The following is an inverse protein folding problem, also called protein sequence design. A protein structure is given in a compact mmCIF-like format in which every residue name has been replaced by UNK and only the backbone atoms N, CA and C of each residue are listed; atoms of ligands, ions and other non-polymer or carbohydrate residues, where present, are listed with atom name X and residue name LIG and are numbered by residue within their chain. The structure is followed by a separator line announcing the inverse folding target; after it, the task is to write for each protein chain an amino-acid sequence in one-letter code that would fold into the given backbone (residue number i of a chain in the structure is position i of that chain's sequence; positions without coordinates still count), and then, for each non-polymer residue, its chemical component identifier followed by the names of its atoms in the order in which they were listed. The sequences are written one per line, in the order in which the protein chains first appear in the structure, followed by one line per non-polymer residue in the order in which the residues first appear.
data_IF_991187573960
#
_entry.id   IF_991187573960
#
_cell.length_a   1.000
_cell.length_b   1.000
_cell.length_c   1.000
_cell.angle_alpha   90.00
_cell.angle_beta   90.00
_cell.angle_gamma   90.00
#
_symmetry.space_group_name_H-M   'P 1'
#
loop_
_entity.id
_entity.type
_entity.pdbx_description
1 polymer ?
#
# COMPACT_ATOMS: atom_id res chain seq x y z
N UNK A 1 0.52 19.22 10.76
CA UNK A 1 0.56 19.73 9.77
C UNK A 1 -0.94 18.96 8.88
N UNK A 2 -0.68 17.57 9.01
CA UNK A 2 -1.72 16.62 8.35
C UNK A 2 -3.02 17.31 8.30
N UNK A 3 -2.90 17.13 9.88
CA UNK A 3 -4.70 17.35 9.98
C UNK A 3 -5.20 19.16 9.94
N UNK A 4 -4.48 20.14 9.79
CA UNK A 4 -4.19 21.63 9.04
C UNK A 4 -4.65 21.36 7.64
N UNK A 5 -3.97 20.73 7.05
CA UNK A 5 -4.25 20.28 5.79
C UNK A 5 -5.88 19.46 5.27
N UNK A 6 -6.09 18.89 6.07
CA UNK A 6 -7.10 18.17 5.95
C UNK A 6 -8.43 18.69 5.97
N UNK A 7 -8.15 19.60 7.13
CA UNK A 7 -9.15 21.06 7.62
C UNK A 7 -9.10 21.83 6.35
N UNK A 8 -8.16 22.65 5.80
CA UNK A 8 -8.09 23.42 4.64
C UNK A 8 -8.54 22.89 3.44
N UNK A 9 -8.52 21.62 2.87
CA UNK A 9 -8.95 20.62 1.82
C UNK A 9 -10.42 20.67 2.14
N UNK A 10 -11.04 19.93 3.68
CA UNK A 10 -12.99 20.22 3.86
C UNK A 10 -12.84 21.46 3.19
N UNK A 11 -12.61 22.88 4.23
CA UNK A 11 -12.83 23.66 4.10
C UNK A 11 -13.27 23.99 2.87
N UNK A 12 -11.99 24.29 1.89
CA UNK A 12 -11.91 24.69 0.38
C UNK A 12 -11.47 24.13 -0.34
N UNK A 13 -11.86 22.61 -0.89
CA UNK A 13 -11.98 21.57 -1.47
C UNK A 13 -12.71 22.04 -2.62
N UNK A 14 -13.71 22.85 -3.08
CA UNK A 14 -14.80 22.75 -3.88
C UNK A 14 -13.93 24.26 -5.16
N UNK A 15 -12.94 24.53 -4.88
CA UNK A 15 -12.70 25.59 -5.81
C UNK A 15 -11.43 25.01 -7.08
N UNK A 16 -12.03 25.39 -7.59
CA UNK A 16 -11.28 25.23 -9.25
C UNK A 16 -9.93 24.81 -9.68
N UNK A 17 -9.14 26.04 -8.63
CA UNK A 17 -7.76 25.89 -8.61
C UNK A 17 -7.05 24.51 -7.66
N UNK A 18 -7.93 24.18 -7.26
CA UNK A 18 -7.51 23.02 -6.35
C UNK A 18 -7.71 21.59 -6.72
N UNK A 19 -8.52 22.04 -7.41
CA UNK A 19 -8.75 20.53 -8.84
C UNK A 19 -8.14 20.69 -10.17
N UNK A 20 -7.53 20.99 -10.19
CA UNK A 20 -6.46 21.72 -11.07
C UNK A 20 -5.16 21.13 -11.30
N UNK A 21 -4.97 21.50 -9.82
CA UNK A 21 -4.04 21.19 -9.11
C UNK A 21 -3.68 19.75 -9.01
N UNK A 22 -4.56 18.99 -8.34
CA UNK A 22 -4.98 17.30 -8.13
C UNK A 22 -5.33 16.75 -9.17
N UNK A 23 -5.53 17.32 -10.47
CA UNK A 23 -5.48 16.77 -11.70
C UNK A 23 -4.01 16.24 -12.11
N UNK A 24 -3.41 17.22 -12.12
CA UNK A 24 -1.69 16.81 -12.73
C UNK A 24 -1.13 15.78 -11.60
N UNK A 25 -0.95 16.39 -10.49
CA UNK A 25 -0.51 15.76 -9.41
C UNK A 25 -0.87 13.90 -9.52
N UNK A 26 -2.20 13.74 -9.67
CA UNK A 26 -3.21 12.70 -9.45
C UNK A 26 -2.02 11.71 -10.57
N UNK A 27 -1.80 12.28 -11.73
CA UNK A 27 -1.14 11.35 -13.06
C UNK A 27 0.09 10.99 -12.67
N UNK A 28 1.20 12.35 -11.84
CA UNK A 28 2.35 12.50 -11.57
C UNK A 28 2.39 11.22 -10.20
N UNK A 29 1.49 11.18 -9.43
CA UNK A 29 1.83 9.92 -8.13
C UNK A 29 1.75 8.38 -8.57
N UNK A 30 0.68 8.39 -9.61
CA UNK A 30 0.59 7.19 -10.54
C UNK A 30 1.96 6.40 -11.30
N UNK A 31 2.86 7.47 -11.83
CA UNK A 31 4.02 7.48 -12.70
C UNK A 31 5.31 7.14 -11.29
N UNK A 32 5.16 8.16 -10.42
CA UNK A 32 5.97 7.37 -9.14
C UNK A 32 5.47 6.02 -7.90
N UNK A 33 4.45 5.61 -8.21
CA UNK A 33 4.50 4.27 -7.39
C UNK A 33 4.67 3.63 -8.72
N UNK A 34 4.45 3.02 -9.62
CA UNK A 34 5.13 2.69 -11.00
C UNK A 34 6.33 1.88 -10.51
N UNK A 35 7.16 3.88 -10.84
CA UNK A 35 8.81 3.50 -10.36
C UNK A 35 9.13 2.79 -9.11
N UNK A 36 8.70 3.23 -8.45
CA UNK A 36 8.74 2.50 -6.51
C UNK A 36 8.67 0.81 -6.69
N UNK A 37 7.66 0.73 -7.12
CA UNK A 37 7.47 -0.72 -7.13
C UNK A 37 8.56 -1.61 -8.62
N UNK A 38 8.92 -0.50 -9.47
CA UNK A 38 9.95 -1.44 -10.43
C UNK A 38 11.38 -1.55 -9.45
N UNK A 39 11.33 -0.37 -8.11
CA UNK A 39 12.85 -0.33 -7.72
C UNK A 39 12.87 -1.37 -6.52
N UNK A 40 11.05 -1.41 -5.60
CA UNK A 40 11.12 -2.86 -4.97
C UNK A 40 11.62 -4.24 -5.43
N UNK A 41 10.83 -4.89 -6.66
CA UNK A 41 10.67 -5.59 -7.41
C UNK A 41 12.28 -6.02 -7.90
N UNK A 42 13.06 -5.01 -8.06
CA UNK A 42 14.71 -5.23 -8.31
C UNK A 42 15.28 -5.60 -7.17
N UNK A 43 15.33 -5.20 -6.07
CA UNK A 43 15.58 -4.78 -4.75
C UNK A 43 15.28 -6.04 -4.33
N UNK A 44 14.27 -6.73 -4.14
CA UNK A 44 13.74 -7.66 -3.51
C UNK A 44 13.59 -8.99 -3.87
N UNK A 45 13.52 -9.24 -4.74
CA UNK A 45 13.12 -10.15 -5.68
C UNK A 45 14.53 -11.16 -6.41
N UNK A 46 15.34 -9.97 -6.81
CA UNK A 46 16.44 -10.77 -7.32
C UNK A 46 16.55 -11.61 -8.87
N UNK A 47 17.09 -12.79 -8.87
CA UNK A 47 16.86 -13.76 -10.30
C UNK A 47 15.63 -14.76 -9.89
N UNK A 48 15.56 -15.06 -8.76
CA UNK A 48 14.65 -15.69 -8.17
C UNK A 48 13.35 -16.85 -8.79
N UNK A 49 13.32 -17.62 -9.46
CA UNK A 49 12.47 -18.00 -10.09
C UNK A 49 11.06 -18.13 -9.72
N UNK A 50 10.97 -19.16 -7.90
CA UNK A 50 10.34 -18.98 -6.67
C UNK A 50 9.47 -18.09 -6.69
N UNK A 51 10.30 -16.97 -5.79
CA UNK A 51 9.88 -15.21 -5.58
C UNK A 51 9.38 -14.70 -6.72
N UNK A 52 9.46 -14.61 -8.29
CA UNK A 52 9.01 -14.16 -9.16
C UNK A 52 7.63 -14.95 -9.65
N UNK A 53 7.15 -16.47 -9.35
CA UNK A 53 6.08 -16.97 -9.24
C UNK A 53 5.17 -16.93 -8.41
N UNK A 54 5.22 -16.20 -7.27
CA UNK A 54 4.95 -15.76 -6.89
C UNK A 54 4.27 -14.39 -6.63
N UNK A 55 5.39 -13.16 -7.39
CA UNK A 55 5.00 -11.86 -7.21
C UNK A 55 3.96 -11.40 -8.45
N UNK A 56 4.13 -12.87 -9.44
CA UNK A 56 3.24 -12.75 -10.52
C UNK A 56 1.47 -13.30 -10.49
N UNK A 57 1.70 -14.21 -9.70
CA UNK A 57 0.33 -14.63 -9.48
C UNK A 57 -0.36 -13.31 -7.99
N UNK A 58 0.24 -13.25 -7.06
CA UNK A 58 -0.42 -11.81 -6.70
C UNK A 58 -0.57 -10.68 -7.33
N UNK A 59 0.43 -10.40 -8.15
CA UNK A 59 -0.15 -9.55 -9.27
C UNK A 59 -0.86 -8.89 -10.13
N UNK A 60 -1.30 -10.65 -10.95
CA UNK A 60 -2.48 -11.21 -11.77
C UNK A 60 -3.66 -11.31 -10.86
N UNK A 61 -3.62 -11.89 -9.17
CA UNK A 61 -4.85 -11.89 -8.68
C UNK A 61 -5.07 -10.27 -8.10
N UNK A 62 -4.05 -9.54 -7.82
CA UNK A 62 -4.77 -8.08 -7.34
C UNK A 62 -5.15 -7.46 -9.06
N UNK A 63 -4.90 -7.73 -9.53
CA UNK A 63 -5.54 -7.05 -10.74
C UNK A 63 -6.86 -7.74 -11.24
N UNK A 64 -7.20 -8.77 -10.96
CA UNK A 64 -8.31 -9.35 -11.61
C UNK A 64 -9.53 -9.12 -10.14
N UNK A 65 -8.94 -9.00 -9.06
CA UNK A 65 -9.82 -9.07 -8.17
C UNK A 65 -10.48 -7.72 -7.75
N UNK A 66 -9.52 -7.09 -8.27
CA UNK A 66 -9.54 -5.43 -7.26
C UNK A 66 -9.45 -5.13 -6.06
N UNK A 67 -9.07 -6.58 -5.24
CA UNK A 67 -8.73 -6.97 -3.64
C UNK A 67 -7.56 -7.36 -2.94
N UNK A 68 -6.82 -6.81 -2.04
CA UNK A 68 -5.91 -7.20 -1.16
C UNK A 68 -6.27 -8.05 0.00
N UNK A 69 -5.79 -9.57 -0.85
CA UNK A 69 -5.72 -10.58 0.41
C UNK A 69 -4.65 -10.84 1.16
N UNK A 70 -4.67 -10.13 2.04
CA UNK A 70 -3.76 -10.38 4.02
C UNK A 70 -3.38 -11.67 3.53
N UNK A 71 -4.42 -12.97 4.12
CA UNK A 71 -4.28 -13.82 4.28
C UNK A 71 -3.25 -14.93 2.89
N UNK A 72 -2.94 -14.22 1.39
CA UNK A 72 -2.62 -14.74 0.99
C UNK A 72 -0.95 -14.28 1.01
N UNK A 73 -0.32 -13.24 1.37
CA UNK A 73 0.91 -12.66 2.01
C UNK A 73 1.62 -13.85 2.93
N UNK A 74 0.87 -14.26 3.93
CA UNK A 74 0.87 -15.16 5.12
C UNK A 74 1.28 -16.47 4.40
N UNK A 75 0.18 -16.80 3.39
CA UNK A 75 0.27 -18.51 2.59
C UNK A 75 1.67 -18.31 1.32
N UNK A 76 2.30 -17.43 1.05
CA UNK A 76 3.09 -17.42 0.18
C UNK A 76 4.66 -17.51 0.98
N UNK A 77 4.20 -16.70 2.60
CA UNK A 77 5.37 -17.03 3.39
C UNK A 77 5.81 -18.12 3.76
N UNK A 78 4.58 -19.06 4.27
CA UNK A 78 4.82 -20.22 4.66
C UNK A 78 5.04 -21.07 3.31
N UNK A 79 4.41 -20.97 2.49
CA UNK A 79 5.12 -21.83 0.87
C UNK A 79 6.37 -21.62 0.65
N UNK A 80 7.03 -20.74 0.78
CA UNK A 80 8.05 -20.23 0.34
C UNK A 80 9.00 -21.23 1.55
N UNK A 81 8.76 -20.91 3.13
CA UNK A 81 9.74 -21.61 3.97
C UNK A 81 9.32 -22.97 3.73
N UNK A 82 8.22 -23.86 3.70
CA UNK A 82 8.27 -24.59 3.04
C UNK A 82 9.34 -25.84 2.35
N UNK A 83 9.57 -24.60 0.99
CA UNK A 83 10.09 -25.59 0.21
C UNK A 83 11.99 -25.06 0.07
N UNK A 84 12.08 -24.17 1.03
CA UNK A 84 13.41 -23.51 0.72
C UNK A 84 14.08 -24.70 2.10
N UNK A 85 13.39 -24.46 3.55
CA UNK A 85 13.69 -24.88 4.90
C UNK A 85 12.93 -26.24 5.13
N UNK A 86 12.43 -26.94 4.13
CA UNK A 86 11.65 -28.14 4.97
C UNK A 86 12.04 -28.38 6.34
N UNK A 87 11.20 -28.62 7.08
CA UNK A 87 11.53 -28.97 8.37
C UNK A 87 11.81 -30.49 8.65
N UNK A 88 13.11 -31.10 9.65
CA UNK A 88 13.60 -32.12 9.51
C UNK A 88 12.89 -33.25 10.02
N UNK A 89 11.49 -33.08 10.31
CA UNK A 89 10.44 -33.78 10.23
C UNK A 89 9.47 -34.53 8.80
N UNK A 90 9.79 -33.76 8.11
CA UNK A 90 9.46 -34.40 6.79
C UNK A 90 10.30 -35.12 5.89
N UNK A 91 11.59 -35.71 6.54
CA UNK A 91 12.52 -36.35 5.73
C UNK A 91 12.84 -37.68 6.38
N UNK A 92 11.68 -38.36 7.38
CA UNK A 92 11.62 -39.32 7.83
C UNK A 92 10.39 -39.72 8.43
N UNK A 93 10.02 -40.89 7.18
CA UNK A 93 8.90 -41.97 7.94
C UNK A 93 7.44 -42.05 8.40
N UNK A 94 6.49 -42.25 7.96
CA UNK A 94 5.16 -42.63 8.28
C UNK A 94 4.45 -41.22 8.62
N UNK A 95 3.20 -40.87 7.87
CA UNK A 95 2.20 -39.68 8.05
C UNK A 95 1.79 -40.83 9.49
N UNK A 96 1.60 -40.39 10.63
CA UNK A 96 0.40 -40.72 11.61
C UNK A 96 -0.89 -39.68 11.08
N UNK A 97 -1.74 -40.19 10.47
CA UNK A 97 -2.86 -39.81 9.67
C UNK A 97 -2.84 -38.05 10.62
N UNK A 98 -2.81 -37.19 9.80
CA UNK A 98 -3.40 -35.52 10.12
C UNK A 98 -4.67 -35.70 11.13
N UNK A 99 -4.89 -35.88 11.95
CA UNK A 99 -5.72 -35.42 13.15
C UNK A 99 -5.76 -33.67 12.50
N UNK A 100 -6.99 -33.34 11.73
CA UNK A 100 -7.28 -31.89 11.71
C UNK A 100 -7.33 -31.85 13.22
N UNK A 101 -6.36 -31.24 14.00
CA UNK A 101 -6.58 -30.20 14.60
C UNK A 101 -7.05 -29.01 14.21
N UNK A 102 -8.40 -29.17 14.59
CA UNK A 102 -9.37 -27.77 14.37
C UNK A 102 -8.65 -26.75 15.29
N UNK A 103 -8.11 -26.02 15.03
CA UNK A 103 -7.62 -24.71 15.56
C UNK A 103 -9.08 -24.24 15.52
N UNK A 104 -9.18 -23.45 16.95
CA UNK A 104 -10.52 -22.80 17.21
C UNK A 104 -10.41 -21.66 16.22
N UNK A 105 -11.24 -21.86 15.30
CA UNK A 105 -11.23 -20.29 14.30
C UNK A 105 -12.13 -19.67 15.32
N UNK A 106 -11.66 -18.80 16.12
CA UNK A 106 -11.69 -17.40 16.96
C UNK A 106 -11.71 -16.58 15.81
N UNK A 107 -13.23 -16.51 15.24
CA UNK A 107 -12.99 -16.06 13.82
C UNK A 107 -14.38 -16.04 13.05
N UNK A 108 -15.78 -15.76 13.94
CA UNK A 108 -16.75 -15.83 13.27
C UNK A 108 -17.97 -15.67 14.68
N UNK A 109 -17.72 -14.85 15.62
CA UNK A 109 -18.45 -14.47 16.69
C UNK A 109 -18.24 -13.16 17.12
N UNK A 110 -18.11 -12.23 15.87
CA UNK A 110 -18.57 -10.21 16.57
C UNK A 110 -19.27 -9.96 15.13
N UNK A 111 -19.84 -10.41 14.77
CA UNK A 111 -21.07 -9.90 13.32
C UNK A 111 -22.03 -9.96 14.49
N UNK A 112 -22.25 -8.76 15.17
CA UNK A 112 -23.55 -7.83 15.47
C UNK A 112 -22.93 -6.80 16.58
N UNK A 113 -23.04 -5.76 16.08
CA UNK A 113 -22.80 -4.61 16.79
C UNK A 113 -22.60 -3.56 15.83
N UNK A 114 -23.59 -2.18 15.52
CA UNK A 114 -22.62 -1.30 14.75
C UNK A 114 -21.54 -0.74 15.14
N UNK A 115 -20.52 -0.96 14.48
CA UNK A 115 -19.32 -0.86 14.78
C UNK A 115 -18.73 0.61 14.74
N UNK A 116 -18.45 1.38 15.38
CA UNK A 116 -18.27 2.85 15.49
C UNK A 116 -17.70 2.91 13.78
N UNK A 117 -17.87 3.67 13.19
CA UNK A 117 -16.92 3.95 12.13
C UNK A 117 -15.38 3.99 12.58
N UNK A 118 -14.77 4.94 13.95
CA UNK A 118 -13.44 4.57 14.12
C UNK A 118 -12.56 3.23 14.73
N UNK A 119 -13.62 2.14 14.73
CA UNK A 119 -13.26 0.90 14.90
C UNK A 119 -12.76 0.15 13.30
N UNK A 120 -13.69 0.78 12.91
CA UNK A 120 -13.64 -0.10 11.26
C UNK A 120 -12.37 0.28 10.99
N UNK A 121 -11.83 1.84 10.95
CA UNK A 121 -10.64 2.84 10.44
C UNK A 121 -9.32 2.18 11.28
N UNK A 122 -9.33 1.79 12.43
CA UNK A 122 -8.52 0.98 12.94
C UNK A 122 -8.15 -0.21 12.65
N UNK A 123 -9.16 -1.47 12.56
CA UNK A 123 -9.15 -2.58 12.42
C UNK A 123 -8.11 -2.64 10.64
N UNK A 124 -8.84 -1.39 9.85
CA UNK A 124 -8.28 -1.69 8.25
C UNK A 124 -7.14 -0.81 8.35
N UNK A 125 -6.43 0.05 9.06
CA UNK A 125 -5.65 0.97 9.06
C UNK A 125 -4.37 0.02 10.18
N UNK A 126 -4.85 -0.34 11.00
CA UNK A 126 -3.90 -1.45 11.57
C UNK A 126 -3.18 -2.75 10.89
N UNK A 127 -4.66 -2.99 10.05
CA UNK A 127 -4.14 -4.43 9.27
C UNK A 127 -2.99 -3.58 8.13
N UNK A 128 -3.50 -2.54 7.53
CA UNK A 128 -2.12 -1.80 6.70
C UNK A 128 -0.66 -1.41 6.72
N UNK A 129 -0.99 -1.48 8.92
CA UNK A 129 0.62 -1.29 9.27
C UNK A 129 1.70 -2.48 9.61
N UNK A 130 0.33 -3.52 9.57
CA UNK A 130 0.77 -5.06 9.84
C UNK A 130 1.62 -5.38 8.59
N UNK A 131 0.74 -5.04 7.54
CA UNK A 131 0.79 -6.40 6.38
C UNK A 131 1.70 -5.28 5.23
N UNK A 132 1.66 -4.06 5.35
CA UNK A 132 2.44 -3.20 4.67
C UNK A 132 4.21 -3.59 4.48
N UNK A 133 4.82 -3.99 3.66
CA UNK A 133 5.95 -4.19 3.78
C UNK A 133 6.50 -3.67 2.68
N UNK A 134 7.51 -2.62 2.48
CA UNK A 134 8.14 -2.09 1.65
C UNK A 134 8.98 -0.28 1.71
N UNK A 135 8.95 0.57 0.52
CA UNK A 135 9.45 1.77 1.03
C UNK A 135 8.34 2.48 1.07
N UNK A 136 7.88 3.53 1.37
CA UNK A 136 6.73 4.02 2.06
C UNK A 136 5.84 4.72 1.22
N UNK A 137 5.62 4.39 -0.22
CA UNK A 137 5.14 4.32 -1.33
C UNK A 137 4.39 3.31 -1.58
N UNK A 138 4.83 1.78 -0.71
CA UNK A 138 4.58 0.66 -1.11
C UNK A 138 2.90 0.68 -0.49
N UNK A 139 2.54 1.52 0.08
CA UNK A 139 1.31 1.79 0.98
C UNK A 139 0.04 2.05 0.08
N UNK A 140 0.64 3.15 -0.10
CA UNK A 140 -0.59 3.56 -0.91
C UNK A 140 -1.45 2.53 -1.82
N UNK A 141 -1.47 1.59 -3.00
CA UNK A 141 -2.24 1.02 -3.53
C UNK A 141 -2.93 0.34 -2.74
N UNK A 142 -2.36 -0.49 -1.55
CA UNK A 142 -3.35 -1.01 -0.23
C UNK A 142 -4.06 -0.17 0.27
N UNK A 143 -4.15 1.27 0.35
CA UNK A 143 -5.32 2.21 0.90
C UNK A 143 -5.73 2.41 -0.13
N UNK A 144 -5.37 2.52 -1.48
CA UNK A 144 -6.57 2.51 -2.50
C UNK A 144 -7.57 1.30 -2.20
N UNK A 145 -7.44 0.15 -2.37
CA UNK A 145 -8.04 -0.98 -2.30
C UNK A 145 -8.93 -0.99 -0.88
N UNK A 146 -8.43 -0.38 0.06
CA UNK A 146 -9.34 -0.55 1.08
C UNK A 146 -10.39 0.64 0.88
N UNK A 147 -9.83 1.65 1.05
CA UNK A 147 -10.30 2.73 1.13
C UNK A 147 -11.19 3.36 0.26
N UNK A 148 -10.66 2.91 -1.08
CA UNK A 148 -12.05 3.53 -2.16
C UNK A 148 -12.61 2.14 -2.62
N UNK A 149 -11.94 0.99 -2.74
CA UNK A 149 -12.95 -0.06 -3.31
C UNK A 149 -13.60 -0.99 -2.31
N UNK A 150 -13.00 -1.32 -1.23
CA UNK A 150 -13.73 -2.26 0.05
C UNK A 150 -14.40 -1.40 0.83
N UNK A 151 -14.14 -0.36 1.26
CA UNK A 151 -14.94 0.61 2.36
C UNK A 151 -15.66 1.58 1.60
N UNK A 152 -15.46 2.42 0.65
CA UNK A 152 -15.97 2.99 -0.64
C UNK A 152 -16.12 4.52 0.49
N UNK A 153 -14.98 4.42 1.66
CA UNK A 153 -14.74 5.57 2.28
C UNK A 153 -14.16 6.85 1.43
N UNK A 154 -13.33 6.90 0.15
CA UNK A 154 -13.14 7.87 -0.66
C UNK A 154 -13.52 8.14 -1.56
N UNK A 155 -13.82 8.59 -2.80
CA UNK A 155 -13.68 8.29 -4.00
C UNK A 155 -11.90 8.43 -4.86
N UNK A 156 -11.76 7.92 -5.94
CA UNK A 156 -10.78 8.03 -6.86
C UNK A 156 -10.14 9.31 -6.75
N UNK A 157 -11.00 10.65 -6.84
CA UNK A 157 -9.91 11.56 -6.54
C UNK A 157 -9.63 11.95 -5.21
N UNK A 158 -10.56 12.00 -4.41
CA UNK A 158 -9.78 12.35 -3.10
C UNK A 158 -8.62 11.24 -2.12
N UNK A 159 -9.09 10.36 -2.63
CA UNK A 159 -7.49 9.44 -2.49
C UNK A 159 -6.54 9.93 -3.18
N UNK A 160 -5.98 10.30 -4.79
CA UNK A 160 -5.20 10.72 -5.29
C UNK A 160 -4.92 12.01 -4.25
N UNK A 161 -5.66 13.17 -3.98
CA UNK A 161 -6.03 14.12 -3.69
C UNK A 161 -4.92 13.70 -2.02
N UNK A 162 -5.66 12.72 -1.16
CA UNK A 162 -4.57 12.43 -0.17
C UNK A 162 -3.39 12.00 -0.13
N UNK A 163 -3.43 11.11 -1.26
CA UNK A 163 -1.33 10.81 -1.55
C UNK A 163 -0.59 12.48 -2.11
N UNK A 164 -1.61 13.21 -2.63
CA UNK A 164 -0.12 14.53 -3.16
C UNK A 164 -0.31 15.13 -2.18
N UNK A 165 -1.26 15.16 -1.03
CA UNK A 165 -0.90 16.33 -0.05
C UNK A 165 0.00 15.28 1.09
N UNK A 166 -0.06 14.12 0.71
CA UNK A 166 1.18 13.61 1.74
C UNK A 166 2.66 13.46 0.76
N UNK A 167 2.78 13.46 -0.21
CA UNK A 167 3.97 14.11 -1.02
C UNK A 167 4.87 15.33 -0.71
N UNK A 168 3.61 15.93 -0.31
CA UNK A 168 4.03 17.54 -0.51
C UNK A 168 4.38 18.32 1.06
N UNK A 169 3.62 17.11 2.00
CA UNK A 169 4.22 17.42 3.35
C UNK A 169 5.46 16.23 3.59
N UNK A 170 6.46 17.23 4.64
CA UNK A 170 7.80 16.83 4.85
C UNK A 170 7.28 15.42 6.13
N UNK A 171 7.52 14.82 5.28
CA UNK A 171 7.59 13.23 5.76
C UNK A 171 7.54 11.91 5.10
N UNK A 172 7.05 10.98 5.64
CA UNK A 172 7.18 9.68 5.17
C UNK A 172 5.82 9.61 4.58
N UNK A 173 5.27 9.00 3.08
CA UNK A 173 4.49 9.24 2.07
C UNK A 173 3.25 8.26 3.45
N UNK A 174 3.64 7.80 4.54
CA UNK A 174 2.80 6.74 4.86
C UNK A 174 2.00 7.53 6.09
N UNK A 175 2.33 9.21 6.18
CA UNK A 175 1.35 9.68 7.15
C UNK A 175 0.25 10.34 6.01
N UNK A 176 -0.08 9.83 5.08
CA UNK A 176 -1.48 9.78 3.97
C UNK A 176 -2.52 9.39 4.81
N UNK A 177 -2.37 8.42 5.87
CA UNK A 177 -3.14 7.64 7.02
C UNK A 177 -3.87 8.55 7.71
N UNK A 178 -3.24 9.26 8.15
CA UNK A 178 -3.67 10.27 8.95
C UNK A 178 -4.73 11.38 8.56
N UNK A 179 -4.42 11.81 6.94
CA UNK A 179 -5.38 12.25 6.22
C UNK A 179 -6.35 12.00 5.68
N UNK A 180 -6.22 10.54 5.44
CA UNK A 180 -7.47 10.10 5.17
C UNK A 180 -8.88 10.00 6.39
N UNK A 181 -7.85 9.25 7.21
CA UNK A 181 -8.89 9.60 9.10
C UNK A 181 -9.65 10.49 8.69
N UNK A 182 -8.74 11.59 8.77
CA UNK A 182 -9.47 12.68 8.98
C UNK A 182 -10.58 13.64 8.05
N UNK A 183 -10.59 12.81 6.83
CA UNK A 183 -11.32 12.70 5.83
C UNK A 183 -12.65 12.23 6.24
N UNK A 184 -12.65 10.76 6.46
CA UNK A 184 -13.53 9.75 6.83
C UNK A 184 -14.00 10.23 8.38
N UNK A 185 -13.41 11.04 9.54
CA UNK A 185 -14.09 10.69 10.62
C UNK A 185 -13.19 11.99 11.28
N UNK A 186 -12.88 12.64 10.75
CA UNK A 186 -12.09 13.95 11.24
C UNK A 186 -10.77 13.70 12.34
N UNK A 187 -10.77 14.59 13.56
CA UNK A 187 -9.99 14.90 14.01
C UNK A 187 -9.62 13.38 14.72
N UNK A 188 -11.15 12.98 15.19
CA UNK A 188 -10.50 11.62 15.93
C UNK A 188 -10.45 10.04 14.85
N UNK A 189 -10.45 10.42 13.48
CA UNK A 189 -10.37 9.27 12.72
C UNK A 189 -8.80 9.64 12.26
N UNK A 190 -8.53 10.73 12.05
CA UNK A 190 -7.27 11.17 12.25
C UNK A 190 -6.19 10.67 13.09
N UNK A 191 -6.57 10.97 14.11
CA UNK A 191 -5.62 10.20 15.51
C UNK A 191 -5.66 8.42 15.63
N UNK A 192 -7.27 7.75 15.23
CA UNK A 192 -7.16 6.42 15.36
C UNK A 192 -6.51 6.08 14.08
N UNK A 193 -6.37 6.39 13.11
CA UNK A 193 -5.76 6.06 11.78
C UNK A 193 -4.13 5.76 11.71
N UNK A 194 -3.28 7.02 12.45
CA UNK A 194 -2.50 7.23 12.66
C UNK A 194 -1.74 6.48 13.65
N UNK A 195 -2.13 6.12 14.57
CA UNK A 195 -1.79 5.01 15.77
C UNK A 195 -2.32 3.63 15.58
N UNK A 196 -3.41 3.32 14.91
CA UNK A 196 -3.25 2.03 13.93
C UNK A 196 -2.60 1.57 13.29
N UNK A 197 -1.72 2.67 12.48
CA UNK A 197 -1.34 2.28 11.42
C UNK A 197 0.31 1.91 12.01
N UNK A 198 1.03 2.77 13.10
CA UNK A 198 2.35 2.88 13.39
C UNK A 198 2.41 1.42 14.65
N UNK A 199 1.50 1.52 15.27
CA UNK A 199 1.58 1.00 16.46
C UNK A 199 1.97 -0.57 16.32
N UNK A 200 1.16 -1.45 15.19
CA UNK A 200 1.78 -2.74 14.95
C UNK A 200 2.60 -2.53 14.01
N UNK A 201 2.87 -1.77 13.49
CA UNK A 201 4.79 -1.59 12.60
C UNK A 201 5.35 -1.63 13.93
N UNK A 202 5.35 -1.44 14.78
CA UNK A 202 6.41 -0.40 16.53
C UNK A 202 6.00 -1.80 17.27
N UNK A 203 4.93 -2.55 17.65
CA UNK A 203 5.17 -4.07 18.13
C UNK A 203 5.65 -4.87 17.16
N UNK A 204 5.88 -5.05 16.00
CA UNK A 204 6.46 -6.27 15.40
C UNK A 204 7.73 -6.00 14.98
N UNK A 205 8.46 -4.76 15.61
CA UNK A 205 9.62 -4.56 14.81
C UNK A 205 9.99 -4.46 16.30
N UNK A 206 10.02 -4.03 17.79
CA UNK A 206 10.18 -4.26 19.07
C UNK A 206 10.20 -5.37 20.14
N UNK A 207 8.84 -6.06 19.45
CA UNK A 207 8.93 -7.10 19.99
C UNK A 207 9.64 -8.52 19.79
N UNK A 208 9.80 -8.83 18.09
CA UNK A 208 10.90 -9.75 17.43
C UNK A 208 11.80 -9.86 17.45
N UNK A 209 12.67 -8.38 18.26
CA UNK A 209 14.09 -7.76 17.88
C UNK A 209 15.06 -8.63 18.79
N UNK A 210 14.89 -9.12 19.85
CA UNK A 210 15.99 -9.83 20.64
C UNK A 210 15.86 -11.22 20.38
N UNK A 211 14.41 -12.14 19.64
CA UNK A 211 14.82 -13.10 19.45
C UNK A 211 14.97 -13.27 17.72
N UNK A 212 14.83 -12.51 16.67
CA UNK A 212 15.49 -11.94 15.38
C UNK A 212 16.98 -11.57 15.57
N UNK A 213 17.14 -10.99 16.39
CA UNK A 213 18.90 -10.92 16.57
C UNK A 213 19.45 -12.47 17.02
N UNK A 214 19.03 -13.13 17.62
CA UNK A 214 19.31 -14.69 17.82
C UNK A 214 18.84 -16.31 16.84
N UNK A 215 17.75 -16.26 16.30
CA UNK A 215 17.32 -16.79 15.34
C UNK A 215 17.25 -16.39 13.70
N UNK A 216 17.35 -14.92 13.61
CA UNK A 216 17.13 -14.17 12.25
C UNK A 216 17.68 -15.13 10.73
N UNK A 217 18.86 -15.36 11.45
CA UNK A 217 19.89 -16.15 10.38
C UNK A 217 19.49 -17.64 9.81
N UNK A 218 18.41 -18.01 10.63
CA UNK A 218 18.38 -19.48 10.45
C UNK A 218 17.34 -19.35 8.87
N UNK A 219 17.90 -20.31 7.87
CA UNK A 219 17.65 -20.23 6.51
C UNK A 219 15.39 -19.87 6.24
N UNK A 220 15.12 -21.00 7.40
CA UNK A 220 13.69 -21.12 7.23
C UNK A 220 13.28 -19.76 7.83
N UNK A 221 13.64 -18.49 8.51
CA UNK A 221 13.02 -17.41 8.82
C UNK A 221 13.37 -16.29 7.45
N UNK A 222 14.46 -16.30 6.73
CA UNK A 222 14.74 -15.73 5.68
C UNK A 222 13.99 -16.01 4.42
N UNK A 223 13.69 -17.47 4.40
CA UNK A 223 12.89 -18.01 3.38
C UNK A 223 11.24 -17.55 3.44
N UNK A 224 10.69 -17.56 4.69
CA UNK A 224 9.56 -16.67 5.05
C UNK A 224 9.03 -15.56 5.09
N UNK A 225 9.96 -14.83 5.17
CA UNK A 225 10.19 -13.28 5.44
C UNK A 225 10.26 -13.21 3.26
N UNK A 226 11.37 -13.47 2.71
CA UNK A 226 11.59 -13.54 1.33
C UNK A 226 10.15 -13.89 0.66
N UNK A 227 9.30 -14.90 1.11
CA UNK A 227 7.76 -14.80 0.16
C UNK A 227 7.07 -14.00 0.88
N UNK A 228 7.10 -13.52 2.09
CA UNK A 228 5.76 -12.23 2.04
C UNK A 228 5.95 -11.26 1.76
N UNK A 229 7.54 -10.48 1.65
CA UNK A 229 7.73 -10.05 0.74
C UNK A 229 7.46 -9.40 -0.82
N UNK A 230 7.79 -11.00 -1.17
CA UNK A 230 7.49 -11.34 -2.66
C UNK A 230 6.21 -10.86 -2.50
N UNK A 231 5.62 -11.67 -2.02
CA UNK A 231 3.72 -11.76 -2.14
C UNK A 231 3.15 -10.20 -2.02
N UNK A 232 3.94 -9.28 -1.36
CA UNK A 232 3.47 -7.90 -0.67
C UNK A 232 4.00 -7.28 -2.03
N UNK A 233 4.99 -7.27 -2.36
CA UNK A 233 5.51 -6.69 -3.63
C UNK A 233 4.92 -6.91 -4.92
N UNK A 234 4.32 -8.16 -5.12
CA UNK A 234 3.18 -8.46 -6.31
C UNK A 234 1.73 -7.92 -5.79
N UNK A 235 1.44 -7.84 -4.86
CA UNK A 235 0.08 -7.24 -4.76
C UNK A 235 0.17 -6.00 -5.30
N UNK A 236 0.92 -4.98 -4.56
CA UNK A 236 1.17 -3.67 -5.24
C UNK A 236 1.99 -3.68 -6.47
N UNK A 237 2.39 -4.41 -7.21
CA UNK A 237 2.49 -4.10 -8.45
C UNK A 237 0.72 -4.40 -8.97
N UNK A 238 -0.09 -5.56 -9.09
CA UNK A 238 -1.27 -5.71 -9.50
C UNK A 238 -2.02 -4.40 -9.23
N UNK A 239 -2.23 -3.37 -7.78
CA UNK A 239 -3.19 -2.58 -7.85
C UNK A 239 -2.56 -1.71 -7.85
N UNK A 240 -1.16 -1.26 -8.43
CA UNK A 240 -1.22 0.16 -9.44
C UNK A 240 -1.44 0.41 -11.13
N UNK A 241 -1.74 -1.03 -11.19
CA UNK A 241 -2.27 -1.10 -12.98
C UNK A 241 -3.81 -0.82 -12.19
N UNK A 242 -4.60 -1.44 -11.51
CA UNK A 242 -5.68 -1.19 -10.93
C UNK A 242 -5.79 0.72 -11.05
N UNK A 243 -5.08 1.22 -10.31
CA UNK A 243 -5.14 2.88 -9.79
C UNK A 243 -4.91 3.34 -11.25
N UNK A 244 -3.87 2.80 -11.91
CA UNK A 244 -3.19 3.90 -13.23
C UNK A 244 -4.46 3.81 -14.48
N UNK A 245 -5.22 2.53 -14.69
CA UNK A 245 -6.63 2.38 -15.40
C UNK A 245 -7.52 3.39 -15.11
N UNK A 246 -7.77 3.63 -13.61
CA UNK A 246 -8.84 4.41 -13.19
C UNK A 246 -8.46 6.05 -13.44
N UNK A 247 -7.42 6.41 -12.95
CA UNK A 247 -6.94 7.66 -13.14
C UNK A 247 -6.13 8.43 -14.35
N UNK A 248 -5.56 7.12 -15.21
CA UNK A 248 -5.10 7.96 -17.00
C UNK A 248 -6.68 7.98 -17.47
N UNK A 249 -7.50 8.80 -17.51
CA UNK A 249 -8.54 9.46 -18.21
C UNK A 249 -8.45 10.02 -19.43
N UNK A 250 -7.23 10.98 -19.74
CA UNK A 250 -7.57 11.66 -21.05
C UNK A 250 -6.16 11.12 -21.42
N UNK A 251 -5.72 12.33 -22.71
CA UNK A 251 -4.15 11.98 -22.89
C UNK A 251 -3.35 13.17 -22.39
N UNK A 252 -3.63 14.07 -21.72
CA UNK A 252 -2.69 14.74 -20.84
C UNK A 252 -2.70 14.13 -19.57
N UNK A 253 -3.65 13.65 -19.21
CA UNK A 253 -2.85 12.43 -17.78
C UNK A 253 -2.09 11.69 -18.31
N UNK A 254 -2.11 10.92 -19.38
CA UNK A 254 -1.27 10.14 -19.88
C UNK A 254 0.22 10.92 -19.89
N UNK A 255 0.26 11.58 -20.69
CA UNK A 255 1.89 12.20 -20.92
C UNK A 255 2.23 12.70 -19.45
N UNK A 256 1.56 12.96 -18.75
CA UNK A 256 1.97 13.57 -17.47
C UNK A 256 2.49 12.03 -16.51
N UNK A 257 1.95 11.59 -16.64
CA UNK A 257 2.34 9.93 -16.27
C UNK A 257 3.97 9.25 -16.82
N UNK A 258 3.56 9.47 -18.21
CA UNK A 258 4.59 9.25 -18.92
C UNK A 258 5.58 9.45 -18.50
N UNK A 259 5.85 10.94 -18.65
CA UNK A 259 6.89 12.06 -18.31
C UNK A 259 7.58 11.70 -16.80
N UNK A 260 6.51 11.87 -16.08
CA UNK A 260 6.73 11.56 -14.55
C UNK A 260 7.82 10.11 -14.44
N UNK A 261 7.45 9.25 -14.83
CA UNK A 261 8.55 7.74 -14.89
C UNK A 261 9.18 7.89 -15.96
N UNK A 262 9.59 8.87 -17.20
CA UNK A 262 10.43 8.86 -17.97
C UNK A 262 11.54 9.75 -17.17
N UNK A 263 11.27 10.71 -16.22
CA UNK A 263 12.37 11.87 -15.29
C UNK A 263 12.55 11.01 -14.43
N UNK A 264 11.84 10.38 -13.66
CA UNK A 264 12.66 9.33 -12.43
C UNK A 264 13.45 8.04 -12.90
N UNK A 265 13.06 7.77 -14.39
CA UNK A 265 14.55 6.45 -14.57
C UNK A 265 15.28 7.64 -15.21
N UNK A 266 15.63 8.47 -15.86
CA UNK A 266 16.37 9.07 -16.20
C UNK A 266 17.55 9.80 -15.23
N UNK A 267 16.75 10.67 -14.50
CA UNK A 267 17.30 11.46 -13.74
C UNK A 267 17.31 10.93 -11.53
N UNK A 268 18.15 9.88 -11.53
CA UNK A 268 18.13 8.70 -10.06
C UNK A 268 17.96 9.96 -8.90
N UNK A 269 18.17 11.47 -9.05
CA UNK A 269 18.48 12.34 -7.81
C UNK A 269 17.47 12.98 -7.64
N UNK A 270 16.53 13.02 -8.61
CA UNK A 270 15.10 13.86 -8.55
C UNK A 270 14.37 13.27 -6.86
N UNK A 271 14.20 14.24 -6.54
CA UNK A 271 12.85 13.50 -5.34
C UNK A 271 11.56 13.45 -5.74
N UNK A 272 10.98 12.77 -5.33
CA UNK A 272 9.30 12.54 -5.79
C UNK A 272 8.54 14.02 -5.55
N UNK A 273 8.80 14.72 -4.29
CA UNK A 273 8.29 15.92 -3.89
C UNK A 273 8.22 16.58 -5.53
N UNK A 274 9.34 16.83 -5.47
CA UNK A 274 9.64 17.77 -6.60
C UNK A 274 8.68 17.35 -8.42
N UNK A 275 8.47 16.62 -8.13
CA UNK A 275 7.63 16.32 -9.34
C UNK A 275 6.18 16.16 -9.05
N UNK A 276 5.67 16.19 -8.00
CA UNK A 276 4.42 16.77 -7.85
C UNK A 276 4.57 18.13 -7.70
N UNK A 277 5.34 18.81 -7.07
CA UNK A 277 4.78 20.56 -7.45
C UNK A 277 5.16 20.81 -8.65
N UNK A 278 5.98 19.76 -9.60
CA UNK A 278 5.90 20.46 -11.17
C UNK A 278 4.82 19.95 -11.73
N UNK A 279 4.10 18.81 -11.50
CA UNK A 279 2.69 18.46 -12.20
C UNK A 279 1.68 19.20 -11.47
N UNK A 280 1.69 19.73 -10.39
CA UNK A 280 1.02 20.54 -9.61
C UNK A 280 0.46 21.69 -10.58
N UNK A 281 1.92 22.40 -10.54
CA UNK A 281 2.08 23.40 -11.55
C UNK A 281 1.54 23.04 -13.03
N UNK A 282 1.95 22.65 -13.62
CA UNK A 282 1.33 21.96 -15.23
C UNK A 282 -0.18 21.66 -14.93
N UNK A 283 -1.08 20.76 -14.06
CA UNK A 283 -1.94 20.95 -13.63
C UNK A 283 -3.05 22.36 -13.83
N UNK A 284 -2.46 23.39 -13.15
CA UNK A 284 -2.97 24.17 -13.14
C UNK A 284 -2.98 25.13 -14.32
N UNK A 285 -2.40 24.73 -15.58
CA UNK A 285 -1.77 25.39 -16.43
C UNK A 285 -2.84 24.45 -17.56
N UNK A 286 -3.15 23.63 -17.36
CA UNK A 286 -3.47 22.63 -18.66
C UNK A 286 -4.87 22.29 -17.85
N UNK A 287 -5.65 21.72 -16.78
CA UNK A 287 -7.30 22.21 -16.69
C UNK A 287 -7.85 22.82 -16.71
N UNK A 288 -7.67 24.89 -17.00
CA UNK A 288 -8.49 25.62 -17.32
C UNK A 288 -9.00 25.28 -19.21
N UNK A 289 -8.18 25.03 -19.62
CA UNK A 289 -7.77 24.95 -20.68
C UNK A 289 -8.82 23.69 -21.58
N UNK A 290 -8.91 22.94 -20.56
CA UNK A 290 -9.63 21.67 -21.07
C UNK A 290 -11.38 21.38 -20.39
N UNK A 291 -11.26 22.05 -19.40
CA UNK A 291 -12.61 22.14 -18.87
C UNK A 291 -13.05 23.65 -18.47
N UNK A 292 -13.01 24.65 -19.71
CA UNK A 292 -13.86 25.90 -19.95
C UNK A 292 -15.26 26.02 -18.66
#
# INVERSE_FOLDING_TARGET
MVVLLGWAYVSYGGLAWMQAVFYGVGAAVVGIIVMSTKKLTQKSIGKDKLLWAIYLLLAALTFITETEIAWLFIAAGVLVWLLRAPPAWLGGSKLPGLTLLQLPVIGSMLATQDASLLTQIAIFFAKAGAFVFGSGLAIVPFLYGGVVTEHHWLTDKQFVDAVAVAMITPGPVVITVGFIGYLVAGLPGATVAALATFLPCYLFTVIPAPYFKKYGKLPGVIAFVDGITAAAIGAIAGSVLVIARRSILDVPTAVIALVSIFLLWKFKKLQEPVIVAAAAVLGLLIYPLLHP
#
